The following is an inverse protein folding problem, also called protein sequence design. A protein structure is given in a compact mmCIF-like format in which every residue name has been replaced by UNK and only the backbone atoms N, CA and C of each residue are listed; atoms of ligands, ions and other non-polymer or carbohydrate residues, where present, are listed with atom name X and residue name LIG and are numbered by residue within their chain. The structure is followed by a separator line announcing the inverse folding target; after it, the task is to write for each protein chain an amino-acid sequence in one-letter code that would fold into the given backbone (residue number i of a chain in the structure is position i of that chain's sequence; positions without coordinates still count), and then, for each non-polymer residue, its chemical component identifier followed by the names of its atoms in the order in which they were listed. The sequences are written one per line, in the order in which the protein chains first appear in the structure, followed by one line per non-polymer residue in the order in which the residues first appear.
data_IF_557207208627
#
_entry.id   IF_557207208627
#
_cell.length_a   1.000
_cell.length_b   1.000
_cell.length_c   1.000
_cell.angle_alpha   90.00
_cell.angle_beta   90.00
_cell.angle_gamma   90.00
#
_symmetry.space_group_name_H-M   'P 1'
#
loop_
_entity.id
_entity.type
_entity.pdbx_description
1 polymer ?
#
# COMPACT_ATOMS: atom_id res chain seq x y z
N UNK A 1 3.08 -21.51 13.03
CA UNK A 1 2.20 -20.78 12.15
C UNK A 1 1.89 -21.06 10.74
N UNK A 2 0.11 -21.52 10.72
CA UNK A 2 -0.31 -22.26 9.59
C UNK A 2 -0.92 -21.64 8.55
N UNK A 3 -1.08 -20.26 9.28
CA UNK A 3 -2.28 -19.42 8.31
C UNK A 3 -1.88 -19.28 6.80
N UNK A 4 -0.47 -19.57 6.11
CA UNK A 4 -0.48 -18.85 5.01
C UNK A 4 0.05 -20.10 3.91
N UNK A 5 -0.05 -21.16 4.70
CA UNK A 5 0.46 -22.70 3.44
C UNK A 5 -0.74 -22.80 2.25
N UNK A 6 -0.18 -22.46 1.06
CA UNK A 6 -1.38 -23.01 0.28
C UNK A 6 -1.70 -22.17 -0.70
N UNK A 7 -1.55 -20.47 -0.76
CA UNK A 7 -1.77 -19.71 -0.74
C UNK A 7 -1.20 -18.65 -2.00
N UNK A 8 -1.08 -18.43 -3.26
CA UNK A 8 -0.24 -17.82 -4.10
C UNK A 8 0.03 -16.07 -3.62
N UNK A 9 -1.23 -15.41 -2.78
CA UNK A 9 -0.70 -14.16 -2.03
C UNK A 9 -1.54 -14.38 -0.94
N UNK A 10 -0.95 -13.70 0.18
CA UNK A 10 -1.71 -12.80 0.98
C UNK A 10 -1.64 -11.59 0.66
N UNK A 11 -3.16 -10.79 0.77
CA UNK A 11 -3.74 -9.72 0.52
C UNK A 11 -3.68 -9.11 2.18
N UNK A 12 -3.41 -7.44 2.34
CA UNK A 12 -3.19 -7.03 3.62
C UNK A 12 -3.66 -5.32 3.07
N UNK A 13 -4.84 -5.15 3.50
CA UNK A 13 -5.97 -4.21 3.16
C UNK A 13 -5.48 -3.13 4.42
N UNK A 14 -5.35 -1.93 4.22
CA UNK A 14 -5.34 -0.89 4.96
C UNK A 14 -5.86 0.06 4.56
N UNK A 15 -7.50 0.25 4.93
CA UNK A 15 -7.89 1.35 4.40
C UNK A 15 -8.05 2.95 4.37
N UNK A 16 -8.01 3.16 5.27
CA UNK A 16 -7.91 4.70 6.17
C UNK A 16 -6.88 4.80 7.58
N UNK A 17 -6.74 3.74 7.56
CA UNK A 17 -5.87 3.22 9.50
C UNK A 17 -4.68 4.40 9.15
N UNK A 18 -4.53 4.97 9.82
CA UNK A 18 -3.26 6.05 10.36
C UNK A 18 -3.42 6.06 11.99
N UNK A 19 -2.09 6.21 12.54
CA UNK A 19 -1.69 7.27 13.47
C UNK A 19 -2.50 7.97 14.02
N UNK A 20 -3.29 8.59 15.01
CA UNK A 20 -3.98 9.33 15.45
C UNK A 20 -3.47 9.37 16.78
N UNK A 21 -3.83 10.94 17.50
CA UNK A 21 -3.61 11.04 18.63
C UNK A 21 -5.26 11.93 19.08
N UNK A 22 -5.68 11.30 20.11
CA UNK A 22 -6.71 12.10 20.99
C UNK A 22 -6.95 13.72 21.23
N UNK A 23 -7.30 14.68 20.31
CA UNK A 23 -7.05 15.97 21.18
C UNK A 23 -6.79 16.33 22.40
N UNK A 24 -7.67 15.51 23.12
CA UNK A 24 -7.65 15.93 24.55
C UNK A 24 -6.31 15.40 25.40
N UNK A 25 -5.43 14.55 24.67
CA UNK A 25 -4.34 13.50 24.85
C UNK A 25 -3.03 14.63 24.99
N UNK A 26 -2.91 15.69 24.00
CA UNK A 26 -1.74 16.23 23.54
C UNK A 26 -1.08 17.00 24.74
N UNK A 27 -1.81 17.08 25.93
CA UNK A 27 -1.29 17.29 26.95
C UNK A 27 -0.46 16.59 27.89
N UNK A 28 -1.03 15.03 27.52
CA UNK A 28 0.03 14.44 28.76
C UNK A 28 0.59 13.40 27.86
N UNK A 29 2.29 13.70 27.99
CA UNK A 29 3.20 12.56 27.82
C UNK A 29 2.81 11.22 27.99
N UNK A 30 1.80 11.25 27.93
CA UNK A 30 1.15 9.50 28.68
C UNK A 30 0.42 9.28 26.59
N UNK A 31 0.66 8.18 25.95
CA UNK A 31 0.08 7.15 25.11
C UNK A 31 0.67 7.09 23.96
N UNK A 32 0.45 5.31 24.00
CA UNK A 32 0.56 5.05 22.46
C UNK A 32 0.01 5.28 21.80
N UNK A 33 0.11 5.30 20.49
CA UNK A 33 -0.51 5.43 19.18
C UNK A 33 -1.59 4.82 18.38
N UNK A 34 -2.54 5.25 18.71
CA UNK A 34 -4.07 4.16 18.47
C UNK A 34 -4.16 4.50 16.66
N UNK A 35 -4.69 3.25 15.69
CA UNK A 35 -4.54 2.90 14.67
C UNK A 35 -3.40 2.75 13.69
N UNK A 36 -2.28 2.65 14.42
CA UNK A 36 -0.89 2.11 13.31
C UNK A 36 -1.76 1.22 12.35
N UNK A 37 -1.12 1.65 11.16
CA UNK A 37 -0.73 0.88 9.85
C UNK A 37 -0.85 -0.73 10.02
N UNK A 38 0.87 -0.24 10.99
CA UNK A 38 1.39 -1.73 11.56
C UNK A 38 2.18 -1.67 12.72
N UNK A 39 1.00 -2.16 13.15
CA UNK A 39 1.76 -2.88 15.23
C UNK A 39 2.50 -3.62 14.99
N UNK A 40 4.30 -3.16 15.82
CA UNK A 40 5.07 -4.11 16.02
C UNK A 40 4.50 -5.91 15.99
N UNK A 41 3.67 -6.04 16.29
CA UNK A 41 3.36 -7.77 16.19
C UNK A 41 2.77 -8.22 15.10
N UNK A 42 2.37 -7.34 13.73
CA UNK A 42 2.23 -6.89 12.55
C UNK A 42 3.37 -6.83 11.89
N UNK A 43 4.39 -6.04 11.70
CA UNK A 43 5.76 -6.13 11.23
C UNK A 43 6.09 -7.31 11.40
N UNK A 44 6.28 -7.86 12.14
CA UNK A 44 7.22 -8.87 12.86
C UNK A 44 6.41 -10.42 12.15
N UNK A 45 5.45 -10.51 12.20
CA UNK A 45 4.68 -11.38 10.87
C UNK A 45 5.21 -11.06 9.34
N UNK A 46 5.02 -9.86 9.20
CA UNK A 46 5.17 -9.76 7.94
C UNK A 46 6.99 -9.93 7.85
N UNK A 47 8.11 -9.51 8.47
CA UNK A 47 9.01 -10.21 8.46
C UNK A 47 9.71 -11.18 8.15
N UNK A 48 9.25 -11.92 8.75
CA UNK A 48 8.94 -13.88 9.03
C UNK A 48 8.41 -14.14 7.82
N UNK A 49 7.43 -13.90 7.02
CA UNK A 49 6.44 -13.88 6.20
C UNK A 49 7.67 -13.67 4.80
N UNK A 50 7.62 -12.52 4.94
CA UNK A 50 9.03 -12.12 3.63
C UNK A 50 10.36 -13.08 3.66
N UNK A 51 10.52 -13.04 5.11
CA UNK A 51 12.26 -14.12 5.36
C UNK A 51 12.07 -15.38 4.38
N UNK A 52 10.34 -16.29 4.30
CA UNK A 52 10.19 -17.11 3.81
C UNK A 52 9.75 -17.46 2.71
N UNK A 53 10.16 -16.50 1.92
CA UNK A 53 9.94 -16.02 0.29
C UNK A 53 8.67 -15.78 0.27
N UNK A 54 7.51 -15.12 1.01
CA UNK A 54 6.08 -15.80 0.84
C UNK A 54 6.24 -14.08 -0.42
N UNK A 55 5.02 -14.19 -0.56
CA UNK A 55 4.21 -13.39 -1.67
C UNK A 55 2.65 -12.66 -1.04
N UNK A 56 3.12 -10.70 -0.50
CA UNK A 56 2.53 -10.37 -0.15
C UNK A 56 1.89 -8.69 -1.20
N UNK A 57 0.71 -8.30 -0.93
CA UNK A 57 0.18 -7.21 -1.45
C UNK A 57 -0.21 -6.74 -0.22
N UNK A 58 0.11 -5.60 -0.41
CA UNK A 58 -0.79 -4.53 0.81
C UNK A 58 -1.14 -3.19 -0.25
N UNK A 59 -2.09 -2.55 0.41
CA UNK A 59 -2.99 -1.66 -0.43
C UNK A 59 -4.00 -0.57 0.93
N UNK A 60 -3.72 0.55 0.12
CA UNK A 60 -4.36 1.74 1.34
C UNK A 60 -3.65 3.57 1.57
N UNK A 61 -4.73 4.31 1.72
CA UNK A 61 -4.40 5.08 1.77
C UNK A 61 -3.25 6.18 2.29
N UNK A 62 -2.33 5.43 3.02
CA UNK A 62 -1.42 6.02 4.35
C UNK A 62 -0.35 4.87 4.36
N UNK A 63 -0.07 3.96 3.38
CA UNK A 63 0.10 2.84 3.69
C UNK A 63 2.24 3.12 3.88
N UNK A 64 2.42 4.38 3.06
CA UNK A 64 3.66 4.80 3.48
C UNK A 64 3.95 5.99 4.71
N UNK A 65 3.27 6.72 4.14
CA UNK A 65 3.30 7.96 5.39
C UNK A 65 2.97 7.66 6.64
N UNK A 66 2.50 6.46 7.52
CA UNK A 66 2.17 5.81 8.68
C UNK A 66 3.24 5.72 8.95
N UNK A 67 4.44 4.50 8.59
CA UNK A 67 5.33 3.79 9.08
C UNK A 67 6.63 5.22 8.71
N UNK A 68 6.75 5.82 7.80
CA UNK A 68 7.87 6.49 7.66
C UNK A 68 7.84 7.94 8.00
N UNK A 69 6.39 8.71 8.42
CA UNK A 69 6.50 10.56 8.39
C UNK A 69 6.14 10.03 9.23
N UNK A 70 5.17 9.78 10.26
CA UNK A 70 4.64 9.67 11.69
C UNK A 70 5.38 10.36 12.29
N UNK A 71 4.78 11.52 12.99
CA UNK A 71 5.82 12.02 14.27
C UNK A 71 5.64 11.05 15.48
N UNK A 72 5.26 9.93 15.58
CA UNK A 72 5.29 8.89 16.87
C UNK A 72 5.79 7.73 16.00
N UNK A 73 6.52 7.95 14.77
CA UNK A 73 6.88 6.45 14.36
C UNK A 73 8.54 5.97 14.97
N UNK A 74 8.81 5.15 15.17
CA UNK A 74 9.65 4.82 15.67
C UNK A 74 10.91 4.23 14.98
N UNK A 75 12.17 3.97 14.89
CA UNK A 75 13.21 3.69 13.90
C UNK A 75 12.56 2.18 13.52
N UNK A 76 12.33 1.27 14.04
CA UNK A 76 12.16 0.07 13.98
C UNK A 76 11.12 0.24 12.59
N UNK A 77 9.73 0.94 12.75
CA UNK A 77 8.78 1.22 11.82
C UNK A 77 9.55 1.63 10.77
N UNK A 78 10.56 2.40 10.60
CA UNK A 78 11.07 3.03 9.44
C UNK A 78 11.77 2.06 8.38
N UNK A 79 12.67 1.65 9.19
CA UNK A 79 13.56 0.56 9.04
C UNK A 79 12.50 -0.40 8.32
N UNK A 80 11.39 -0.99 8.86
CA UNK A 80 10.21 -1.72 8.76
C UNK A 80 9.88 -1.49 6.96
N UNK A 81 9.48 -0.62 6.87
CA UNK A 81 9.08 0.26 6.24
C UNK A 81 10.10 0.54 4.46
N UNK A 82 10.78 0.64 4.81
CA UNK A 82 12.63 1.19 3.97
C UNK A 82 12.82 -0.44 3.59
N UNK A 83 12.96 -0.89 4.55
CA UNK A 83 13.81 -2.62 4.08
C UNK A 83 12.94 -3.88 3.82
N UNK A 84 12.11 -3.93 4.82
CA UNK A 84 11.09 -5.04 4.44
C UNK A 84 9.82 -4.39 3.39
N UNK A 85 9.29 -3.76 3.41
CA UNK A 85 8.64 -3.49 2.36
C UNK A 85 9.31 -2.31 1.20
N UNK A 86 10.35 -2.02 1.32
CA UNK A 86 11.26 -1.32 -0.12
C UNK A 86 10.80 0.06 -0.10
N UNK A 87 9.88 0.26 0.99
CA UNK A 87 9.08 1.69 0.68
C UNK A 87 10.23 2.87 0.81
N UNK A 88 9.48 3.74 -0.93
CA UNK A 88 10.32 5.39 -0.26
C UNK A 88 9.02 6.01 -0.81
N UNK A 89 8.47 6.60 0.34
CA UNK A 89 7.61 8.22 0.85
C UNK A 89 8.13 9.31 -0.50
N UNK A 90 6.91 9.55 -1.59
CA UNK A 90 6.90 11.01 -1.98
C UNK A 90 6.28 11.91 -1.97
N UNK A 91 4.96 11.79 -1.76
CA UNK A 91 4.00 12.98 -0.92
C UNK A 91 2.91 12.30 -0.88
N UNK A 92 1.77 12.55 0.10
CA UNK A 92 0.57 13.11 0.96
C UNK A 92 0.14 13.52 -0.49
N UNK A 93 -1.35 13.51 -0.59
CA UNK A 93 -2.72 14.32 -1.26
C UNK A 93 -2.30 13.94 -2.82
N UNK A 94 -1.64 12.54 -3.37
CA UNK A 94 -0.84 12.87 -4.73
C UNK A 94 -2.10 12.63 -5.90
N UNK A 95 -3.22 12.05 -5.26
CA UNK A 95 -4.36 11.90 -6.75
C UNK A 95 -5.77 12.80 -6.22
N UNK A 96 -6.26 13.64 -6.72
CA UNK A 96 -7.73 14.15 -6.80
C UNK A 96 -8.78 13.30 -7.40
N UNK A 97 -8.48 13.43 -8.68
CA UNK A 97 -9.22 12.51 -9.83
C UNK A 97 -9.49 10.90 -9.62
N UNK A 98 -8.93 10.26 -9.11
CA UNK A 98 -9.35 8.82 -8.84
C UNK A 98 -8.88 7.58 -9.66
N UNK A 99 -8.07 8.60 -10.73
CA UNK A 99 -7.30 8.48 -11.74
C UNK A 99 -5.95 7.56 -12.02
N UNK A 100 -5.88 6.05 -12.18
CA UNK A 100 -4.65 5.48 -12.39
C UNK A 100 -4.32 5.00 -13.34
N UNK A 101 -2.75 5.36 -14.06
CA UNK A 101 -2.60 4.36 -15.45
C UNK A 101 -1.30 3.40 -15.29
N UNK A 102 -1.47 2.39 -15.53
CA UNK A 102 -0.75 1.36 -15.36
C UNK A 102 0.08 1.25 -16.29
N UNK A 103 1.79 1.02 -16.16
CA UNK A 103 2.85 1.18 -16.71
C UNK A 103 3.63 -0.06 -16.52
N UNK A 104 3.05 -1.09 -16.51
CA UNK A 104 3.65 -2.30 -16.50
C UNK A 104 3.38 -2.71 -18.38
N UNK A 105 3.87 -2.92 -19.40
CA UNK A 105 3.54 -3.11 -20.43
C UNK A 105 2.36 -4.68 -20.53
N UNK A 106 2.75 -5.78 -19.85
CA UNK A 106 1.50 -6.40 -20.00
C UNK A 106 0.29 -6.48 -19.08
N UNK A 107 0.01 -5.77 -18.22
CA UNK A 107 -1.06 -5.05 -17.45
C UNK A 107 -2.07 -3.59 -18.31
N UNK A 108 -0.74 -3.01 -18.63
CA UNK A 108 -1.60 -1.95 -19.77
C UNK A 108 -2.49 -2.36 -21.18
N UNK A 109 -1.64 -3.43 -21.64
CA UNK A 109 -2.32 -4.04 -22.51
C UNK A 109 -3.89 -4.80 -22.68
N UNK A 110 -4.59 -4.54 -21.48
CA UNK A 110 -5.39 -5.41 -20.74
C UNK A 110 -6.15 -4.28 -19.78
N UNK A 111 -5.43 -3.19 -19.27
CA UNK A 111 -5.93 -2.60 -18.22
C UNK A 111 -5.30 -1.25 -18.61
N UNK A 112 -5.23 -0.32 -19.50
CA UNK A 112 -4.22 0.76 -19.83
C UNK A 112 -4.49 2.02 -18.59
N UNK A 113 -5.86 2.18 -17.94
CA UNK A 113 -5.99 2.66 -16.51
C UNK A 113 -7.34 2.13 -16.16
N UNK A 114 -6.81 2.48 -14.54
CA UNK A 114 -8.10 2.19 -13.29
C UNK A 114 -8.62 2.94 -12.53
N UNK A 115 -10.06 3.30 -12.34
CA UNK A 115 -10.50 4.48 -11.36
C UNK A 115 -10.62 3.87 -10.27
N UNK A 116 -10.51 4.62 -9.22
CA UNK A 116 -10.85 4.12 -7.59
C UNK A 116 -11.40 5.27 -7.23
N UNK A 117 -12.57 4.70 -6.17
CA UNK A 117 -13.50 5.98 -5.48
C UNK A 117 -12.97 7.23 -5.01
N UNK A 118 -13.06 8.38 -5.09
CA UNK A 118 -13.11 9.55 -4.24
C UNK A 118 -14.03 10.77 -4.47
N UNK A 119 -15.42 9.57 -3.66
CA UNK A 119 -16.15 10.18 -3.62
C UNK A 119 -17.60 10.40 -4.57
N UNK A 120 -17.27 9.52 -5.60
CA UNK A 120 -18.29 10.26 -6.96
C UNK A 120 -19.27 8.96 -6.92
N UNK A 121 -19.07 7.93 -6.16
CA UNK A 121 -19.41 6.56 -5.54
C UNK A 121 -20.12 6.67 -4.59
N UNK A 122 -21.11 6.82 -3.99
CA UNK A 122 -21.67 6.72 -2.03
C UNK A 122 -21.89 5.04 -1.69
N UNK A 123 -21.63 4.30 -2.83
CA UNK A 123 -21.56 2.88 -2.18
C UNK A 123 -20.04 2.26 -2.07
N UNK A 124 -18.60 3.54 -2.08
CA UNK A 124 -17.69 3.14 -2.10
C UNK A 124 -17.19 4.42 -1.13
N UNK A 125 -16.17 4.24 0.30
CA UNK A 125 -15.61 5.70 0.72
C UNK A 125 -15.08 6.50 0.17
N UNK A 126 -14.60 7.65 0.35
CA UNK A 126 -13.70 8.74 -0.90
C UNK A 126 -12.46 8.06 -0.25
N UNK A 127 -10.96 8.54 -0.63
CA UNK A 127 -9.81 8.44 -0.28
C UNK A 127 -9.31 9.84 0.23
N UNK A 128 -8.96 10.25 0.78
CA UNK A 128 -8.74 11.98 1.11
C UNK A 128 -7.86 12.34 1.06
N UNK A 129 -6.57 11.19 1.19
CA UNK A 129 -5.27 11.37 0.91
C UNK A 129 -4.29 10.35 0.36
N UNK A 130 -4.67 10.05 -0.85
CA UNK A 130 -3.42 8.85 -1.42
C UNK A 130 -2.38 9.57 -1.28
N UNK A 131 -1.46 8.27 -0.93
CA UNK A 131 0.14 8.67 -0.97
C UNK A 131 0.58 8.34 -2.27
N UNK A 132 1.64 8.82 -2.74
CA UNK A 132 2.72 8.46 -3.83
C UNK A 132 3.93 8.11 -2.90
N UNK A 133 4.25 7.22 -3.69
CA UNK A 133 5.06 5.83 -2.97
C UNK A 133 5.60 5.16 -4.12
N UNK A 134 7.50 5.15 -4.07
CA UNK A 134 7.82 4.37 -4.96
C UNK A 134 8.81 3.43 -4.50
N UNK A 135 8.78 2.19 -5.11
CA UNK A 135 9.58 1.39 -4.53
C UNK A 135 11.35 1.16 -4.85
N UNK A 136 11.86 0.52 -4.33
CA UNK A 136 13.23 0.63 -3.83
C UNK A 136 13.81 -1.07 -4.28
N UNK A 137 15.43 -1.07 -3.88
CA UNK A 137 15.91 -1.83 -4.61
C UNK A 137 16.02 -3.04 -5.35
N UNK A 138 15.19 -2.39 -6.73
CA UNK A 138 15.35 -3.34 -7.91
C UNK A 138 13.64 -3.15 -8.19
N UNK A 139 12.69 -2.63 -7.29
CA UNK A 139 11.58 -2.64 -7.65
C UNK A 139 11.02 -1.86 -8.77
N UNK A 140 10.22 -2.50 -9.46
CA UNK A 140 9.36 -1.78 -10.44
C UNK A 140 7.88 -0.83 -10.18
N UNK A 141 7.83 -0.15 -10.65
CA UNK A 141 6.41 1.09 -10.41
C UNK A 141 5.88 0.58 -12.08
N UNK A 142 4.44 -0.21 -11.31
CA UNK A 142 3.33 -0.76 -12.18
C UNK A 142 2.33 -0.22 -12.70
N UNK A 143 2.09 1.37 -11.98
CA UNK A 143 1.20 2.10 -11.80
C UNK A 143 1.62 3.43 -12.01
N UNK A 144 0.56 4.73 -12.14
CA UNK A 144 1.15 6.22 -11.53
C UNK A 144 -0.26 6.54 -11.59
N UNK A 145 -0.23 7.94 -10.74
CA UNK A 145 -1.81 8.45 -10.53
C UNK A 145 -1.77 9.65 -11.95
N UNK A 146 -2.86 9.72 -12.67
CA UNK A 146 -2.89 10.36 -14.02
C UNK A 146 -2.85 11.86 -13.60
N UNK A 147 -3.01 12.46 -12.35
CA UNK A 147 -3.25 13.90 -12.25
C UNK A 147 -1.70 14.62 -12.12
N UNK A 148 -0.12 13.77 -11.83
CA UNK A 148 0.95 14.02 -11.30
C UNK A 148 2.16 13.30 -11.87
N UNK A 149 1.63 12.10 -12.38
CA UNK A 149 2.40 10.79 -12.58
C UNK A 149 3.62 10.21 -11.69
N UNK A 150 2.77 10.55 -10.04
CA UNK A 150 3.77 10.03 -9.19
C UNK A 150 3.48 8.63 -9.02
N UNK A 151 4.33 7.99 -8.63
CA UNK A 151 4.33 6.41 -8.45
C UNK A 151 2.79 5.90 -7.45
N UNK A 152 2.15 5.25 -8.14
CA UNK A 152 0.70 5.02 -7.10
C UNK A 152 0.92 3.37 -6.68
N UNK A 153 1.94 2.56 -7.53
CA UNK A 153 2.22 1.24 -6.76
C UNK A 153 3.53 0.96 -7.46
N UNK A 154 4.35 -0.48 -7.08
CA UNK A 154 4.87 -1.37 -7.61
C UNK A 154 5.22 -2.38 -7.06
N UNK A 155 6.13 -3.07 -7.56
CA UNK A 155 5.92 -4.45 -7.37
C UNK A 155 7.41 -4.97 -6.87
N UNK A 156 8.14 -5.79 -6.28
CA UNK A 156 9.18 -6.48 -5.68
C UNK A 156 9.15 -7.87 -6.10
N UNK A 157 10.45 -8.75 -7.01
CA UNK A 157 9.61 -9.91 -6.90
C UNK A 157 11.40 -10.52 -7.05
N UNK A 158 12.16 -10.56 -5.60
CA UNK A 158 13.80 -11.21 -6.03
C UNK A 158 13.49 -12.15 -4.53
N UNK A 159 14.25 -11.98 -3.48
CA UNK A 159 14.20 -13.14 -2.27
C UNK A 159 12.34 -13.17 -1.28
N UNK A 160 11.39 -12.30 -2.24
CA UNK A 160 10.25 -12.64 -1.58
C UNK A 160 9.45 -11.91 -2.50
N UNK A 161 8.18 -12.03 -2.92
CA UNK A 161 7.33 -11.38 -3.51
C UNK A 161 6.68 -10.31 -2.86
N UNK A 162 6.15 -9.11 -3.27
CA UNK A 162 5.76 -7.79 -3.03
C UNK A 162 5.37 -6.79 -3.69
N UNK A 163 3.91 -6.57 -3.76
CA UNK A 163 3.10 -5.71 -4.54
C UNK A 163 2.59 -4.43 -3.22
N UNK A 164 3.06 -3.30 -3.46
CA UNK A 164 2.62 -2.20 -2.43
C UNK A 164 1.54 -0.75 -3.57
N UNK A 165 0.49 -0.46 -3.15
CA UNK A 165 -0.70 0.30 -3.53
C UNK A 165 -0.60 1.30 -2.89
N UNK A 166 -0.37 2.85 -3.18
CA UNK A 166 -0.89 3.75 -2.60
C UNK A 166 -2.38 4.68 -2.60
N UNK A 167 -2.84 3.61 -2.56
CA UNK A 167 -4.57 3.33 -2.61
C UNK A 167 -5.22 1.91 -2.39
N UNK A 168 -6.54 2.11 -1.15
CA UNK A 168 -6.77 0.90 -1.18
C UNK A 168 -7.78 0.18 -2.28
N UNK A 169 -7.59 -1.03 -2.51
CA UNK A 169 -7.75 -2.05 -3.80
C UNK A 169 -9.06 -2.14 -4.00
N UNK A 170 -9.57 -2.38 -2.63
CA UNK A 170 -11.25 -2.04 -2.59
C UNK A 170 -12.08 -1.15 -3.08
N UNK A 171 -11.08 -0.19 -3.65
CA UNK A 171 -11.89 1.13 -4.09
C UNK A 171 -11.97 1.23 -5.18
N UNK A 172 -10.81 0.16 -6.19
CA UNK A 172 -11.10 -0.15 -7.32
C UNK A 172 -12.66 -0.34 -7.71
N UNK A 173 -13.10 -0.17 -9.11
CA UNK A 173 -14.41 -0.64 -9.58
C UNK A 173 -14.40 -1.75 -10.02
N UNK A 174 -15.30 -2.63 -9.64
CA UNK A 174 -15.66 -4.04 -9.91
C UNK A 174 -15.34 -4.68 -11.05
N UNK A 175 -15.44 -4.07 -12.29
CA UNK A 175 -15.52 -4.28 -13.63
C UNK A 175 -13.96 -4.41 -13.71
N UNK A 176 -13.24 -3.36 -13.38
CA UNK A 176 -11.58 -3.53 -13.27
C UNK A 176 -10.91 -4.45 -12.40
N UNK A 177 -11.63 -4.45 -11.32
CA UNK A 177 -10.82 -5.70 -10.01
C UNK A 177 -10.20 -6.54 -10.46
N UNK A 178 -10.82 -7.29 -11.02
CA UNK A 178 -10.57 -9.07 -11.43
C UNK A 178 -9.29 -8.76 -12.46
N UNK A 179 -9.51 -8.05 -13.46
CA UNK A 179 -8.60 -7.99 -14.35
C UNK A 179 -7.43 -7.29 -13.89
N UNK A 180 -7.80 -6.31 -13.04
CA UNK A 180 -6.17 -5.57 -12.18
C UNK A 180 -5.33 -6.88 -11.12
N UNK A 181 -6.26 -7.85 -10.33
CA UNK A 181 -5.76 -8.52 -9.43
C UNK A 181 -5.08 -9.83 -10.17
N UNK A 182 -5.39 -9.92 -11.45
CA UNK A 182 -4.61 -11.38 -12.80
C UNK A 182 -3.40 -10.54 -12.88
N UNK A 183 -3.54 -9.32 -13.37
CA UNK A 183 -2.14 -8.28 -13.37
C UNK A 183 -1.48 -8.41 -12.43
N UNK A 184 -1.43 -8.10 -11.35
CA UNK A 184 -0.89 -8.39 -10.17
C UNK A 184 -0.45 -9.53 -9.95
N UNK A 185 -0.78 -10.77 -9.60
CA UNK A 185 -0.30 -11.83 -9.20
C UNK A 185 0.13 -12.54 -10.56
N UNK A 186 0.06 -12.13 -11.76
CA UNK A 186 1.47 -12.27 -13.15
C UNK A 186 2.95 -11.54 -12.56
N UNK A 187 2.37 -10.37 -11.92
CA UNK A 187 4.01 -9.63 -11.66
C UNK A 187 4.99 -10.40 -10.88
N UNK A 188 4.24 -10.90 -10.41
CA UNK A 188 5.06 -12.12 -9.16
C UNK A 188 5.40 -13.49 -9.41
N UNK A 189 5.10 -13.86 -10.99
CA UNK A 189 5.44 -14.84 -11.23
C UNK A 189 6.65 -14.50 -11.90
#
# INVERSE_FOLDING_TARGET
SSLTRGYDLVDLILGEQRSVVNRQAFQTKLNSPRFEAFPTMLQNRIRKYCQGGGRLLISGAYVASDPLKSPFGDDDSRDFGKNVLKMVWVSDHANRSGNVVLTDSAMASVLPSLAFNQGQNREIYAVESPDALRGSQGAVTICRYGDNQFSAGYFYNNSYGLIVLGFPFETVRSDQRSIFMGGLLNALK
#
